data_IF_293111131731
#
_entry.id   IF_293111131731
#
_cell.length_a   1.000
_cell.length_b   1.000
_cell.length_c   1.000
_cell.angle_alpha   90.00
_cell.angle_beta   90.00
_cell.angle_gamma   90.00
#
_symmetry.space_group_name_H-M   'P 1'
#
loop_
_entity.id
_entity.type
_entity.pdbx_description
1 polymer ?
#
# COMPACT_ATOMS: atom_id res chain seq x y z
N UNK A 1 -23.41 37.05 18.80
CA UNK A 1 -22.27 36.16 18.99
C UNK A 1 -22.36 35.01 18.05
N UNK A 2 -21.86 34.93 16.87
CA UNK A 2 -22.05 34.02 15.40
C UNK A 2 -22.12 32.78 16.07
N UNK A 3 -22.84 31.69 15.58
CA UNK A 3 -23.31 30.21 15.87
C UNK A 3 -21.96 29.82 14.88
N UNK A 4 -21.98 30.69 13.44
CA UNK A 4 -21.28 29.86 12.61
C UNK A 4 -19.45 30.01 13.48
N UNK A 5 -19.17 31.05 13.85
CA UNK A 5 -17.60 31.33 14.80
C UNK A 5 -17.62 30.17 15.25
N UNK A 6 -18.70 29.82 16.36
CA UNK A 6 -18.69 28.75 17.58
C UNK A 6 -18.23 27.50 16.53
N UNK A 7 -18.78 26.88 15.58
CA UNK A 7 -18.87 25.50 14.84
C UNK A 7 -17.30 25.54 14.73
N UNK A 8 -17.05 27.10 13.73
CA UNK A 8 -15.39 26.94 13.27
C UNK A 8 -14.54 27.00 14.33
N UNK A 9 -14.58 27.18 15.08
CA UNK A 9 -13.47 27.07 16.59
C UNK A 9 -13.88 25.63 17.16
N UNK A 10 -15.40 24.98 17.24
CA UNK A 10 -14.99 23.65 17.75
C UNK A 10 -14.52 23.06 16.62
N UNK A 11 -14.53 22.50 15.25
CA UNK A 11 -13.93 22.08 14.34
C UNK A 11 -12.25 22.36 14.59
N UNK A 12 -11.80 23.27 14.63
CA UNK A 12 -10.59 23.63 14.56
C UNK A 12 -9.84 23.00 16.51
N UNK A 13 -10.81 23.25 17.15
CA UNK A 13 -10.22 22.27 18.59
C UNK A 13 -10.30 20.74 17.92
N UNK A 14 -11.06 20.26 17.49
CA UNK A 14 -11.15 19.22 16.99
C UNK A 14 -9.66 18.81 16.22
N UNK A 15 -9.24 19.56 15.73
CA UNK A 15 -7.94 18.84 14.48
C UNK A 15 -6.56 19.53 15.23
N UNK A 16 -6.89 19.98 16.39
CA UNK A 16 -5.65 20.41 17.45
C UNK A 16 -4.79 19.34 18.21
N UNK A 17 -5.18 18.01 18.47
CA UNK A 17 -4.42 17.10 18.81
C UNK A 17 -4.69 15.89 17.99
N UNK A 18 -3.66 15.68 17.88
CA UNK A 18 -3.01 14.33 17.04
C UNK A 18 -3.24 12.89 17.51
N UNK A 19 -4.25 12.05 17.38
CA UNK A 19 -4.78 11.09 16.65
C UNK A 19 -4.17 9.87 17.21
N UNK A 20 -2.90 9.45 18.09
CA UNK A 20 -1.90 8.00 17.86
C UNK A 20 -2.68 6.77 17.50
N UNK A 21 -3.68 6.60 17.91
CA UNK A 21 -4.58 5.33 17.57
C UNK A 21 -4.80 5.34 15.77
N UNK A 22 -5.08 6.01 15.20
CA UNK A 22 -5.25 6.30 14.21
C UNK A 22 -4.29 6.30 13.42
N UNK A 23 -3.09 7.27 14.03
CA UNK A 23 -1.79 6.73 13.16
C UNK A 23 -0.89 5.42 13.49
N UNK A 24 -1.41 4.86 14.12
CA UNK A 24 -0.34 3.01 14.49
C UNK A 24 -1.30 2.23 13.62
N UNK A 25 -2.76 2.38 13.51
CA UNK A 25 -3.71 1.94 12.66
C UNK A 25 -3.28 1.94 11.08
N UNK A 26 -3.03 3.06 11.05
CA UNK A 26 -2.46 3.60 9.43
C UNK A 26 -0.79 2.76 9.24
N UNK A 27 -0.25 2.76 10.37
CA UNK A 27 0.97 2.54 9.85
C UNK A 27 1.34 1.15 10.29
N UNK A 28 0.52 0.21 11.12
CA UNK A 28 0.27 -0.96 10.76
C UNK A 28 -0.11 -1.47 9.46
N UNK A 29 -1.29 -0.88 8.48
CA UNK A 29 -2.08 -1.05 7.71
C UNK A 29 -1.09 -1.01 6.73
N UNK A 30 -0.07 -0.49 6.60
CA UNK A 30 0.94 0.00 5.81
C UNK A 30 2.17 -0.92 5.99
N UNK A 31 2.29 -1.35 6.96
CA UNK A 31 3.22 -2.52 6.52
C UNK A 31 3.01 -3.55 6.69
N UNK A 32 1.62 -4.18 6.61
CA UNK A 32 1.00 -5.00 6.41
C UNK A 32 0.69 -5.05 4.38
N UNK A 33 0.73 -4.30 3.88
CA UNK A 33 0.19 -3.98 2.64
C UNK A 33 1.61 -4.17 1.97
N UNK A 34 3.09 -2.85 2.40
CA UNK A 34 4.08 -3.22 1.93
C UNK A 34 5.16 -4.82 2.05
N UNK A 35 4.77 -5.23 3.08
CA UNK A 35 5.08 -6.94 3.28
C UNK A 35 4.43 -7.68 2.35
N UNK A 36 2.83 -7.61 2.26
CA UNK A 36 2.50 -8.56 0.77
C UNK A 36 3.12 -7.93 -0.51
N UNK A 37 3.28 -6.86 -0.78
CA UNK A 37 4.10 -6.37 -1.85
C UNK A 37 5.59 -6.49 -2.01
N UNK A 38 6.01 -6.81 -0.73
CA UNK A 38 7.12 -7.00 -0.95
C UNK A 38 8.01 -8.78 -1.15
N UNK A 39 6.50 -9.34 -1.32
CA UNK A 39 6.64 -11.14 -1.95
C UNK A 39 6.85 -10.72 -3.21
N UNK A 40 6.47 -10.06 -4.28
CA UNK A 40 6.69 -9.72 -5.27
C UNK A 40 8.15 -10.25 -6.16
N UNK A 41 9.39 -9.00 -5.40
CA UNK A 41 10.73 -9.80 -5.55
C UNK A 41 11.26 -10.73 -5.05
N UNK A 42 10.96 -10.84 -3.91
CA UNK A 42 11.12 -12.27 -2.89
C UNK A 42 10.67 -13.38 -3.83
N UNK A 43 10.06 -13.43 -4.73
CA UNK A 43 9.63 -14.96 -5.51
C UNK A 43 10.53 -15.29 -6.76
N UNK A 44 10.89 -13.54 -7.12
CA UNK A 44 11.65 -14.14 -8.72
C UNK A 44 12.58 -14.99 -8.44
N UNK A 45 13.66 -15.87 -7.93
CA UNK A 45 14.15 -16.67 -8.05
C UNK A 45 13.26 -17.92 -8.30
N UNK A 46 11.81 -18.13 -7.29
CA UNK A 46 11.34 -19.47 -7.81
C UNK A 46 10.71 -19.40 -8.77
N UNK A 47 10.41 -18.12 -9.45
CA UNK A 47 9.63 -17.90 -10.67
C UNK A 47 10.69 -18.10 -11.69
N UNK A 48 11.65 -17.40 -11.67
CA UNK A 48 12.88 -17.87 -12.77
C UNK A 48 12.89 -19.56 -13.04
N UNK A 49 12.95 -20.15 -11.88
CA UNK A 49 13.58 -21.77 -11.68
C UNK A 49 12.14 -22.68 -12.58
N UNK A 50 11.20 -22.01 -12.02
CA UNK A 50 9.88 -22.87 -12.15
C UNK A 50 9.26 -23.01 -14.04
N UNK A 51 9.52 -21.73 -14.22
CA UNK A 51 8.89 -20.94 -15.16
C UNK A 51 9.82 -21.01 -16.53
N UNK A 52 11.38 -20.90 -16.28
CA UNK A 52 12.57 -21.00 -17.35
C UNK A 52 12.66 -19.19 -17.69
N UNK A 53 12.27 -18.26 -16.82
CA UNK A 53 11.91 -16.82 -17.42
C UNK A 53 13.19 -16.45 -17.27
N UNK A 54 13.36 -15.97 -18.34
CA UNK A 54 14.71 -14.90 -18.72
C UNK A 54 14.30 -13.67 -17.77
N UNK A 55 15.80 -12.62 -17.75
CA UNK A 55 15.73 -11.58 -16.65
C UNK A 55 14.66 -10.42 -17.61
N UNK A 56 14.69 -10.48 -18.80
CA UNK A 56 14.15 -9.77 -19.33
C UNK A 56 12.51 -10.04 -18.65
N UNK A 57 12.27 -10.70 -18.72
CA UNK A 57 10.99 -11.30 -17.96
C UNK A 57 10.46 -10.39 -16.74
N UNK A 58 11.35 -11.23 -15.90
CA UNK A 58 11.42 -10.74 -14.11
C UNK A 58 11.41 -9.13 -14.65
N UNK A 59 12.01 -8.65 -15.51
CA UNK A 59 11.94 -6.86 -15.58
C UNK A 59 11.21 -6.93 -15.91
N UNK A 60 10.22 -7.09 -16.60
CA UNK A 60 8.85 -6.68 -17.20
C UNK A 60 8.00 -6.75 -16.02
N UNK A 61 7.68 -8.11 -15.34
CA UNK A 61 6.52 -8.63 -14.28
C UNK A 61 7.15 -7.02 -12.69
N UNK A 62 8.60 -6.82 -13.11
CA UNK A 62 8.52 -5.27 -12.25
C UNK A 62 8.00 -4.02 -12.79
N UNK A 63 8.47 -3.85 -14.03
CA UNK A 63 7.79 -3.13 -14.51
C UNK A 63 6.61 -2.64 -14.59
N UNK A 64 5.36 -3.41 -14.80
CA UNK A 64 3.99 -3.67 -15.04
C UNK A 64 3.90 -3.28 -13.61
N UNK A 65 4.28 -4.00 -12.47
CA UNK A 65 3.91 -3.63 -10.97
C UNK A 65 4.36 -1.89 -10.65
N UNK A 66 5.82 -1.65 -11.03
CA UNK A 66 6.02 -0.41 -11.02
C UNK A 66 4.74 0.91 -11.99
N UNK A 67 4.67 0.39 -13.09
CA UNK A 67 3.57 1.15 -13.29
C UNK A 67 2.59 0.98 -13.24
N UNK A 68 1.67 0.16 -12.97
CA UNK A 68 0.55 0.31 -12.31
C UNK A 68 0.44 0.99 -10.57
N UNK A 69 1.48 0.86 -9.74
CA UNK A 69 1.34 1.08 -8.58
C UNK A 69 1.44 2.71 -8.33
N UNK A 70 2.72 3.75 -9.74
CA UNK A 70 3.26 4.45 -9.52
C UNK A 70 2.26 5.54 -10.51
N UNK A 71 1.92 5.29 -11.94
CA UNK A 71 1.51 5.91 -12.59
C UNK A 71 -0.39 6.26 -12.28
N UNK A 72 -0.38 5.45 -11.41
CA UNK A 72 -1.96 5.55 -10.91
C UNK A 72 -2.43 5.94 -9.67
N UNK A 73 -1.10 6.04 -8.92
CA UNK A 73 -1.34 7.16 -7.54
C UNK A 73 -1.67 8.37 -8.11
N UNK A 74 -1.39 9.50 -8.71
CA UNK A 74 -1.52 11.14 -9.18
C UNK A 74 -3.20 10.88 -9.37
N UNK A 75 -3.36 9.89 -10.15
CA UNK A 75 -5.14 9.55 -10.31
C UNK A 75 -5.67 9.30 -9.15
N UNK A 76 -5.45 8.56 -8.59
CA UNK A 76 -6.41 7.77 -7.36
C UNK A 76 -5.93 8.75 -6.36
N UNK A 77 -4.93 9.37 -6.14
CA UNK A 77 -5.00 10.50 -4.69
C UNK A 77 -6.04 12.05 -5.50
N UNK A 78 -6.24 12.43 -6.37
CA UNK A 78 -6.67 13.05 -7.10
C UNK A 78 -8.37 12.45 -7.06
N UNK A 79 -8.68 11.28 -7.22
CA UNK A 79 -10.28 11.10 -7.29
C UNK A 79 -10.75 10.95 -5.71
N UNK A 80 -9.71 10.15 -4.86
CA UNK A 80 -10.00 10.04 -3.52
C UNK A 80 -10.31 12.15 -2.64
N UNK A 81 -9.26 12.97 -3.29
CA UNK A 81 -9.36 14.38 -3.06
C UNK A 81 -10.40 14.77 -2.71
N UNK A 82 -11.30 14.82 -3.97
CA UNK A 82 -12.45 15.25 -4.69
C UNK A 82 -13.76 14.62 -4.37
N UNK A 83 -13.55 12.93 -4.07
CA UNK A 83 -14.82 12.02 -3.80
C UNK A 83 -14.20 11.10 -2.41
N UNK A 84 -14.11 11.62 -1.11
CA UNK A 84 -13.54 11.07 -0.49
C UNK A 84 -14.91 9.50 0.10
N UNK A 85 -13.68 8.51 -0.28
CA UNK A 85 -15.29 7.30 -0.01
C UNK A 85 -14.63 6.38 1.22
N UNK A 86 -14.91 5.84 2.13
CA UNK A 86 -14.60 5.41 3.61
C UNK A 86 -13.98 4.16 3.03
N UNK A 87 -14.25 3.77 2.24
CA UNK A 87 -14.04 2.23 1.92
C UNK A 87 -12.80 1.99 0.99
N UNK A 88 -12.45 3.01 0.65
CA UNK A 88 -11.31 3.07 -1.01
C UNK A 88 -10.28 2.51 0.01
N UNK A 89 -9.50 2.28 1.06
CA UNK A 89 -8.12 1.70 1.78
C UNK A 89 -8.70 0.20 1.61
N UNK A 90 -9.90 0.21 1.67
CA UNK A 90 -10.20 -1.80 1.80
C UNK A 90 -10.34 -2.01 0.52
N UNK A 91 -10.98 -1.23 -0.22
CA UNK A 91 -11.14 -1.95 -2.34
C UNK A 91 -9.96 -1.84 -2.36
N UNK A 92 -8.43 -0.80 -1.91
CA UNK A 92 -6.82 -1.17 -2.37
C UNK A 92 -6.56 -2.08 -1.85
N UNK A 93 -6.54 -2.68 -0.39
CA UNK A 93 -6.28 -3.86 -0.18
C UNK A 93 -6.50 -5.10 -0.56
N UNK A 94 -7.87 -5.08 -1.04
CA UNK A 94 -8.72 -6.10 -1.27
C UNK A 94 -8.30 -6.50 -3.19
N UNK A 95 -7.61 -5.17 -4.37
CA UNK A 95 -7.34 -5.42 -5.09
C UNK A 95 -6.07 -6.36 -4.90
N UNK A 96 -5.19 -5.65 -4.03
CA UNK A 96 -3.93 -6.49 -3.65
C UNK A 96 -3.75 -7.78 -3.07
N UNK A 97 -4.32 -8.06 -2.26
CA UNK A 97 -5.21 -9.94 -1.79
C UNK A 97 -5.35 -10.63 -3.27
N UNK A 98 -6.44 -9.80 -4.14
CA UNK A 98 -7.12 -10.76 -4.91
C UNK A 98 -5.69 -11.16 -5.56
N UNK A 99 -4.87 -9.86 -6.48
CA UNK A 99 -3.30 -10.02 -7.16
C UNK A 99 -2.44 -10.99 -6.91
N UNK A 100 -2.36 -11.37 -5.30
CA UNK A 100 -1.53 -12.22 -4.67
C UNK A 100 -1.96 -13.46 -4.75
N UNK A 101 -3.43 -14.07 -4.74
CA UNK A 101 -4.13 -15.02 -5.07
C UNK A 101 -4.09 -15.52 -6.18
N UNK A 102 -4.51 -14.73 -7.56
CA UNK A 102 -3.99 -14.67 -8.60
C UNK A 102 -1.97 -15.36 -9.05
N UNK A 103 -1.44 -14.38 -7.86
CA UNK A 103 -0.01 -14.94 -8.09
C UNK A 103 0.35 -16.09 -7.54
N UNK A 104 -0.18 -16.43 -6.61
CA UNK A 104 -0.24 -18.27 -6.45
C UNK A 104 -0.84 -19.63 -6.74
N UNK A 105 -1.55 -18.68 -7.97
CA UNK A 105 -2.25 -19.91 -8.82
C UNK A 105 -1.67 -19.89 -9.96
N UNK A 106 -1.29 -18.69 -10.48
CA UNK A 106 -0.62 -18.11 -11.85
C UNK A 106 -0.19 -19.71 -12.48
N UNK A 107 -0.39 -20.29 -13.63
CA UNK A 107 -0.02 -20.95 -14.80
C UNK A 107 1.09 -20.90 -15.73
N UNK A 108 1.66 -19.35 -15.59
CA UNK A 108 2.25 -19.00 -16.54
C UNK A 108 2.40 -17.37 -16.21
N UNK A 109 3.27 -16.74 -17.38
CA UNK A 109 3.74 -15.43 -17.54
C UNK A 109 2.64 -14.55 -17.63
N UNK A 110 1.49 -14.70 -17.77
CA UNK A 110 0.38 -13.53 -18.56
C UNK A 110 -0.41 -13.59 -17.06
N UNK A 111 -0.32 -14.55 -16.56
CA UNK A 111 -1.33 -14.89 -15.36
C UNK A 111 -0.53 -13.79 -14.24
N UNK A 112 1.16 -14.10 -14.36
CA UNK A 112 1.79 -13.28 -13.63
C UNK A 112 1.73 -11.93 -13.94
N UNK A 113 1.76 -11.66 -14.97
CA UNK A 113 1.56 -10.09 -15.42
C UNK A 113 0.61 -9.25 -14.82
N UNK A 114 -1.26 -10.29 -14.92
CA UNK A 114 -2.05 -10.10 -14.15
C UNK A 114 -2.01 -10.13 -12.63
N UNK A 115 -1.30 -10.51 -12.18
CA UNK A 115 -1.36 -10.60 -10.62
C UNK A 115 -0.49 -9.24 -10.58
N UNK A 116 0.37 -9.14 -10.81
CA UNK A 116 1.00 -7.82 -9.97
C UNK A 116 0.62 -6.59 -10.64
N UNK A 117 -0.20 -6.78 -11.84
CA UNK A 117 -0.87 -5.49 -12.17
C UNK A 117 -2.04 -5.17 -10.77
N UNK A 118 -2.76 -5.90 -10.66
CA UNK A 118 -3.64 -6.14 -9.33
C UNK A 118 -3.05 -5.34 -8.08
N UNK A 119 -1.98 -6.36 -7.85
CA UNK A 119 -1.21 -5.48 -6.84
C UNK A 119 -1.02 -4.43 -6.63
N UNK A 120 -0.19 -3.77 -8.10
CA UNK A 120 -0.09 -2.37 -8.45
C UNK A 120 -1.18 -1.40 -8.38
N UNK A 121 -2.28 -2.00 -8.77
CA UNK A 121 -3.62 -0.81 -8.90
C UNK A 121 -4.22 -1.30 -7.32
N UNK A 122 -3.85 -1.80 -6.36
CA UNK A 122 -4.18 -1.77 -4.97
C UNK A 122 -3.43 -1.01 -4.23
N UNK A 123 -2.25 -1.25 -4.75
CA UNK A 123 -0.95 -0.23 -4.11
C UNK A 123 -1.58 1.11 -4.26
N UNK A 124 -1.74 1.83 -5.69
CA UNK A 124 -2.08 2.87 -6.08
C UNK A 124 -2.90 3.59 -5.72
N UNK A 125 -4.17 2.84 -4.93
CA UNK A 125 -5.15 3.17 -4.34
C UNK A 125 -4.92 3.72 -2.79
N UNK A 126 -4.37 2.47 -2.03
CA UNK A 126 -3.88 2.01 -0.84
C UNK A 126 -2.96 3.69 -0.18
N UNK A 127 -1.66 3.75 -1.08
CA UNK A 127 -0.85 4.72 -0.28
C UNK A 127 -1.36 6.58 -0.04
N UNK A 128 -1.78 7.08 -0.93
CA UNK A 128 -2.33 8.34 -0.99
C UNK A 128 -3.25 8.55 -0.20
N UNK A 129 -4.43 7.57 -0.28
CA UNK A 129 -5.74 7.18 0.78
C UNK A 129 -5.24 7.57 2.69
N UNK A 130 -4.24 6.02 2.54
CA UNK A 130 -3.49 6.10 3.86
C UNK A 130 -2.90 7.72 4.07
N UNK A 131 -1.84 7.66 3.53
CA UNK A 131 -1.42 8.87 3.46
C UNK A 131 -2.03 10.27 4.33
N UNK A 132 -3.53 10.24 3.52
CA UNK A 132 -4.43 11.15 3.83
C UNK A 132 -4.29 11.25 5.00
N UNK A 133 -5.19 10.37 5.34
CA UNK A 133 -5.79 9.81 6.54
C UNK A 133 -4.54 10.27 7.88
N UNK A 134 -3.37 9.64 7.82
CA UNK A 134 -2.51 10.12 8.41
C UNK A 134 -2.25 11.25 8.47
N UNK A 135 -2.51 11.87 7.50
CA UNK A 135 -2.63 13.54 7.77
C UNK A 135 -3.71 14.03 8.41
N UNK A 136 -5.09 14.19 8.33
CA UNK A 136 -6.16 14.22 8.90
C UNK A 136 -5.71 13.75 10.41
N UNK A 137 -5.05 12.57 10.66
CA UNK A 137 -5.22 12.60 12.40
C UNK A 137 -4.08 12.95 12.88
N UNK A 138 -2.86 14.00 12.33
CA UNK A 138 -1.67 14.64 12.36
C UNK A 138 -2.12 15.28 13.90
N UNK A 139 -3.03 16.53 13.44
CA UNK A 139 -3.15 17.41 14.62
C UNK A 139 -2.56 18.72 14.61
N UNK A 140 -1.68 18.63 13.22
CA UNK A 140 -1.23 20.11 12.74
C UNK A 140 0.17 19.47 12.58
N UNK A 141 0.72 18.17 13.32
CA UNK A 141 1.74 17.81 13.09
C UNK A 141 2.30 16.36 11.86
N UNK A 142 1.90 17.40 10.72
CA UNK A 142 2.25 16.52 9.52
C UNK A 142 3.23 15.54 9.54
N UNK A 143 4.32 15.85 9.75
CA UNK A 143 5.45 15.42 9.13
C UNK A 143 5.90 14.20 10.07
N UNK A 144 5.65 14.14 11.70
CA UNK A 144 5.55 13.34 12.44
C UNK A 144 4.30 12.25 11.82
N UNK A 145 3.06 12.63 11.90
CA UNK A 145 2.69 11.49 11.48
C UNK A 145 2.73 10.78 10.06
N UNK A 146 3.57 11.95 9.01
CA UNK A 146 3.94 10.56 7.88
C UNK A 146 5.24 9.84 8.01
N UNK A 147 6.00 10.49 8.94
CA UNK A 147 7.42 9.91 9.78
C UNK A 147 6.29 8.46 10.55
N UNK A 148 5.56 8.31 11.11
CA UNK A 148 4.98 6.77 12.01
C UNK A 148 4.38 6.14 10.23
N UNK A 149 3.98 6.61 9.91
CA UNK A 149 2.68 6.13 8.43
C UNK A 149 3.96 5.49 7.84
N UNK A 150 5.37 6.20 7.26
CA UNK A 150 6.27 5.41 6.41
C UNK A 150 7.00 4.56 7.22
N UNK A 151 7.49 4.46 8.55
CA UNK A 151 7.75 3.74 9.49
C UNK A 151 7.46 2.40 9.22
N UNK A 152 5.95 2.21 9.27
CA UNK A 152 4.79 1.12 8.89
C UNK A 152 5.39 0.19 7.34
N UNK A 153 5.82 1.07 6.62
CA UNK A 153 5.90 0.71 4.91
C UNK A 153 7.17 -0.11 5.20
N UNK A 154 8.31 1.47 5.78
CA UNK A 154 9.59 0.75 5.42
C UNK A 154 9.76 -1.00 6.21
N UNK A 155 8.88 -0.74 7.06
CA UNK A 155 9.40 -1.96 8.04
C UNK A 155 8.62 -3.31 7.80
N UNK A 156 7.63 -3.00 6.76
CA UNK A 156 6.77 -4.21 6.03
C UNK A 156 7.89 -4.79 4.94
N UNK A 157 8.38 -3.93 4.03
CA UNK A 157 9.29 -4.10 3.06
C UNK A 157 10.38 -4.67 3.74
N UNK A 158 11.26 -4.37 4.83
CA UNK A 158 12.18 -5.18 4.60
C UNK A 158 11.57 -6.47 5.15
N UNK A 159 10.25 -6.96 5.89
CA UNK A 159 9.80 -8.37 6.33
C UNK A 159 9.67 -9.43 5.06
N UNK A 160 9.38 -8.74 4.32
CA UNK A 160 9.02 -9.97 3.10
C UNK A 160 10.16 -10.43 2.54
N UNK A 161 10.93 -10.12 2.44
CA UNK A 161 12.52 -11.04 1.75
C UNK A 161 12.91 -11.99 3.09
N UNK A 162 12.73 -11.80 4.22
CA UNK A 162 13.10 -12.33 5.29
C UNK A 162 12.24 -13.46 5.65
N UNK A 163 10.98 -13.28 5.40
CA UNK A 163 9.89 -14.38 5.39
C UNK A 163 9.92 -15.68 4.54
N UNK A 164 10.32 -15.00 2.98
CA UNK A 164 10.59 -15.71 2.06
C UNK A 164 11.73 -16.86 2.55
N UNK A 165 13.08 -15.92 3.02
CA UNK A 165 14.27 -17.08 3.05
C UNK A 165 14.05 -17.94 4.13
N UNK A 166 13.39 -17.64 5.44
CA UNK A 166 13.38 -18.20 6.67
C UNK A 166 12.39 -19.18 6.26
N UNK A 167 10.92 -19.67 5.13
CA UNK A 167 10.04 -20.66 4.43
C UNK A 167 10.76 -21.32 3.70
N UNK A 168 12.03 -21.48 2.93
CA UNK A 168 12.55 -21.40 1.97
C UNK A 168 13.76 -22.59 2.97
N UNK A 169 13.89 -22.08 4.19
CA UNK A 169 15.10 -23.15 4.87
C UNK A 169 14.83 -23.85 5.67
N UNK A 170 13.61 -24.54 5.78
CA UNK A 170 12.55 -25.06 6.43
C UNK A 170 11.82 -26.60 5.32
N UNK A 171 12.49 -25.93 4.19
CA UNK A 171 11.94 -27.02 3.25
C UNK A 171 13.32 -27.98 2.49
#
# INVERSE_FOLDING_TARGET
MNTAAKSVRSYRSLTSRTVYPILLMVSITHLLNDMMQSVIPAVYPLLKEKFDFTFAQIGLITLVFQLTSSLLQPVAGLLADRHPRPYSLAGGMCFTLAGLLVLAFAPGFVWILIAVGLIGCGSSVFHPESSRVAQLASGGRKGLAQSIFQVGGNAGSAMGPVSYTHLRAHE
#
